data_IF_243600986403
#
_entry.id   IF_243600986403
#
_cell.length_a   1.000
_cell.length_b   1.000
_cell.length_c   1.000
_cell.angle_alpha   90.00
_cell.angle_beta   90.00
_cell.angle_gamma   90.00
#
_symmetry.space_group_name_H-M   'P 1'
#
loop_
_entity.id
_entity.type
_entity.pdbx_description
1 polymer ?
#
# COMPACT_ATOMS: atom_id res chain seq x y z
N UNK A 1 21.03 -1.56 -4.83
CA UNK A 1 21.34 -2.35 -6.28
C UNK A 1 20.29 -3.56 -6.51
N UNK A 2 19.69 -4.29 -5.76
CA UNK A 2 18.61 -5.54 -6.29
C UNK A 2 17.24 -4.46 -6.44
N UNK A 3 17.13 -3.29 -6.01
CA UNK A 3 15.72 -2.97 -5.90
C UNK A 3 15.81 -1.97 -7.51
N UNK A 4 16.66 -1.32 -7.51
CA UNK A 4 16.85 -0.59 -9.10
C UNK A 4 16.99 -1.85 -10.18
N UNK A 5 17.10 -3.34 -9.65
CA UNK A 5 17.62 -4.17 -11.16
C UNK A 5 15.86 -4.43 -11.58
N UNK A 6 15.07 -4.80 -10.71
CA UNK A 6 13.83 -4.72 -10.55
C UNK A 6 12.62 -3.94 -11.18
N UNK A 7 13.17 -2.39 -11.57
CA UNK A 7 12.29 -1.50 -11.72
C UNK A 7 12.77 -1.15 -13.28
N UNK A 8 13.61 -1.93 -13.90
CA UNK A 8 14.72 -1.62 -14.92
C UNK A 8 13.64 -1.49 -16.14
N UNK A 9 12.53 -2.39 -16.15
CA UNK A 9 12.02 -2.60 -16.93
C UNK A 9 10.92 -1.41 -17.24
N UNK A 10 10.32 -0.82 -16.20
CA UNK A 10 9.33 0.06 -15.96
C UNK A 10 9.91 1.58 -15.91
N UNK A 11 11.13 1.81 -15.76
CA UNK A 11 11.88 2.70 -15.34
C UNK A 11 11.43 4.19 -16.14
N UNK A 12 11.82 3.93 -17.08
CA UNK A 12 11.51 5.35 -18.35
C UNK A 12 10.01 5.23 -18.35
N UNK A 13 9.10 4.62 -17.64
CA UNK A 13 7.49 4.31 -18.12
C UNK A 13 7.36 5.54 -16.73
N UNK A 14 7.76 5.48 -15.46
CA UNK A 14 8.12 5.91 -14.54
C UNK A 14 8.51 7.15 -14.76
N UNK A 15 9.52 7.59 -15.36
CA UNK A 15 9.73 9.13 -15.26
C UNK A 15 8.90 9.34 -15.83
N UNK A 16 7.79 9.26 -17.55
CA UNK A 16 6.64 9.79 -17.71
C UNK A 16 5.61 9.67 -16.85
N UNK A 17 5.16 8.71 -16.09
CA UNK A 17 4.22 9.46 -14.98
C UNK A 17 4.80 10.04 -14.10
N UNK A 18 6.16 10.31 -13.55
CA UNK A 18 6.39 11.46 -12.14
C UNK A 18 6.06 12.94 -13.45
N UNK A 19 6.45 13.22 -15.02
CA UNK A 19 6.51 14.16 -15.77
C UNK A 19 4.76 14.04 -15.35
N UNK A 20 4.21 13.12 -15.79
CA UNK A 20 2.20 13.49 -15.81
C UNK A 20 1.92 14.31 -14.79
N UNK A 21 2.11 13.18 -13.58
CA UNK A 21 1.55 13.46 -12.51
C UNK A 21 2.17 14.78 -11.78
N UNK A 22 3.20 15.88 -12.07
CA UNK A 22 3.71 16.73 -12.00
C UNK A 22 2.92 17.88 -12.58
N UNK A 23 2.52 17.52 -13.71
CA UNK A 23 1.45 18.36 -14.54
C UNK A 23 -0.17 18.97 -14.17
N UNK A 24 -0.35 17.20 -13.77
CA UNK A 24 -1.90 16.51 -13.17
C UNK A 24 -2.05 17.83 -11.86
N UNK A 25 -1.14 17.97 -11.34
CA UNK A 25 -1.04 18.34 -9.68
C UNK A 25 -1.40 19.99 -9.86
N UNK A 26 -0.72 20.61 -11.22
CA UNK A 26 -0.94 22.02 -11.26
C UNK A 26 -2.25 22.57 -11.36
N UNK A 27 -2.99 23.05 -10.21
CA UNK A 27 -3.77 23.74 -10.11
C UNK A 27 -4.21 25.50 -10.16
N UNK A 28 -5.03 25.81 -10.58
CA UNK A 28 -5.34 27.24 -10.67
C UNK A 28 -4.70 28.53 -9.34
N UNK A 29 -4.73 27.36 -8.45
CA UNK A 29 -5.36 28.09 -7.05
C UNK A 29 -3.15 27.53 -6.85
N UNK A 30 -2.17 28.82 -6.36
CA UNK A 30 -0.77 28.93 -6.73
C UNK A 30 -0.45 27.98 -5.29
N UNK A 31 -1.43 27.93 -3.69
CA UNK A 31 -1.23 27.47 -2.35
C UNK A 31 -1.69 25.96 -2.92
N UNK A 32 -2.24 25.74 -3.43
CA UNK A 32 -3.13 24.44 -3.84
C UNK A 32 -1.92 23.49 -4.41
N UNK A 33 -1.47 24.35 -5.49
CA UNK A 33 -0.57 23.88 -6.51
C UNK A 33 0.67 23.47 -5.67
N UNK A 34 1.21 24.27 -4.73
CA UNK A 34 2.78 24.09 -4.68
C UNK A 34 2.51 23.21 -3.23
N UNK A 35 1.15 22.71 -2.24
CA UNK A 35 0.84 21.59 -1.66
C UNK A 35 0.83 20.13 -2.25
N UNK A 36 0.22 20.24 -3.47
CA UNK A 36 0.03 19.25 -4.53
C UNK A 36 1.49 18.67 -4.88
N UNK A 37 2.72 19.64 -5.46
CA UNK A 37 3.70 19.94 -6.12
C UNK A 37 4.11 18.72 -4.80
N UNK A 38 4.55 19.62 -3.88
CA UNK A 38 5.30 18.93 -2.74
C UNK A 38 4.99 17.78 -2.53
N UNK A 39 3.82 17.08 -1.85
CA UNK A 39 3.65 15.61 -2.06
C UNK A 39 4.30 15.05 -3.30
N UNK A 40 4.16 15.26 -4.65
CA UNK A 40 4.84 15.00 -5.64
C UNK A 40 6.70 14.72 -5.56
N UNK A 41 6.72 15.45 -5.12
CA UNK A 41 8.62 15.92 -5.06
C UNK A 41 8.91 15.24 -3.84
N UNK A 42 8.12 14.69 -2.58
CA UNK A 42 8.09 13.51 -1.75
C UNK A 42 8.88 12.59 -1.95
N UNK A 43 8.43 11.95 -3.74
CA UNK A 43 9.22 11.32 -4.23
C UNK A 43 7.83 9.99 -3.79
N UNK A 44 8.55 8.66 -4.13
CA UNK A 44 7.85 6.86 -3.53
C UNK A 44 8.33 6.23 -4.49
N UNK A 45 8.10 4.96 -4.29
CA UNK A 45 8.33 3.93 -5.47
C UNK A 45 7.09 3.78 -6.72
N UNK A 46 6.22 4.06 -6.75
CA UNK A 46 5.14 4.23 -7.51
C UNK A 46 5.11 2.91 -8.14
N UNK A 47 4.63 2.24 -6.74
CA UNK A 47 4.25 0.44 -7.21
C UNK A 47 3.25 0.39 -7.79
N UNK A 48 1.86 1.43 -7.56
CA UNK A 48 0.69 1.24 -8.16
C UNK A 48 0.69 1.61 -9.65
N UNK A 49 1.28 2.07 -10.07
CA UNK A 49 2.00 2.92 -11.60
C UNK A 49 2.24 1.70 -12.27
N UNK A 50 3.57 1.22 -11.38
CA UNK A 50 4.41 0.58 -12.32
C UNK A 50 3.34 -1.12 -11.83
N UNK A 51 2.15 -1.68 -11.23
CA UNK A 51 1.73 -3.02 -11.43
C UNK A 51 0.18 -2.59 -12.75
N UNK A 52 0.26 -1.49 -12.81
CA UNK A 52 -0.45 -1.12 -14.24
C UNK A 52 0.03 -1.15 -14.83
N UNK A 53 1.23 -0.26 -15.03
CA UNK A 53 1.76 -0.67 -16.15
C UNK A 53 2.61 -2.01 -16.55
N UNK A 54 2.97 -2.77 -16.00
CA UNK A 54 3.00 -4.42 -16.07
C UNK A 54 1.71 -4.83 -16.77
N UNK A 55 1.37 -5.15 -15.67
CA UNK A 55 0.03 -5.77 -16.23
C UNK A 55 -0.53 -5.50 -17.57
N UNK A 56 -0.78 -4.16 -17.93
CA UNK A 56 -1.03 -4.14 -19.58
C UNK A 56 0.04 -4.42 -20.10
N UNK A 57 1.53 -4.61 -20.05
CA UNK A 57 2.82 -5.04 -20.92
C UNK A 57 1.83 -6.43 -20.93
N UNK A 58 2.30 -7.05 -19.91
CA UNK A 58 1.72 -8.98 -19.59
C UNK A 58 0.83 -8.77 -20.86
N UNK A 59 -0.47 -7.72 -21.87
CA UNK A 59 -1.19 -7.97 -22.48
C UNK A 59 -0.96 -7.35 -23.98
N UNK A 60 0.78 -6.92 -23.88
CA UNK A 60 1.08 -6.19 -25.35
C UNK A 60 0.61 -4.67 -25.45
N UNK A 61 -0.11 -4.28 -24.45
CA UNK A 61 -0.25 -2.89 -24.47
C UNK A 61 0.89 -1.52 -24.35
N UNK A 62 0.87 -0.80 -25.42
CA UNK A 62 1.42 0.67 -25.22
C UNK A 62 1.63 1.24 -24.13
N UNK A 63 2.77 2.22 -23.34
CA UNK A 63 2.33 3.12 -22.41
C UNK A 63 0.91 3.90 -22.23
N UNK A 64 0.90 4.87 -23.41
CA UNK A 64 -0.08 6.00 -23.78
C UNK A 64 -1.08 5.57 -23.60
N UNK A 65 -2.00 4.31 -23.74
CA UNK A 65 -2.97 3.85 -23.07
C UNK A 65 -2.93 3.66 -22.04
N UNK A 66 -2.13 3.72 -21.62
CA UNK A 66 -2.62 3.06 -19.82
C UNK A 66 -1.74 4.18 -19.09
N UNK A 67 -0.97 5.80 -19.55
CA UNK A 67 -0.43 6.66 -19.11
C UNK A 67 -1.78 7.18 -17.92
N UNK A 68 -2.57 7.89 -18.56
CA UNK A 68 -3.49 8.24 -17.61
C UNK A 68 -4.10 7.74 -16.23
N UNK A 69 -4.28 6.34 -17.01
CA UNK A 69 -4.70 5.20 -15.50
C UNK A 69 -3.91 5.35 -14.64
N UNK A 70 -2.49 5.17 -14.90
CA UNK A 70 -1.22 5.10 -14.15
C UNK A 70 -0.97 5.62 -13.28
N UNK A 71 -1.04 7.16 -13.64
CA UNK A 71 -1.13 8.94 -12.97
C UNK A 71 -2.30 8.86 -11.44
N UNK A 72 -3.73 8.13 -13.00
CA UNK A 72 -4.97 7.94 -11.85
C UNK A 72 -4.58 7.19 -9.97
N UNK A 73 -4.21 6.29 -10.69
CA UNK A 73 -3.86 5.33 -9.22
C UNK A 73 -2.85 5.92 -8.51
N UNK A 74 -1.69 6.64 -8.51
CA UNK A 74 -1.08 7.19 -7.96
C UNK A 74 -1.97 8.42 -7.05
N UNK A 75 -2.41 9.31 -7.81
CA UNK A 75 -2.65 10.48 -7.58
C UNK A 75 -4.46 10.00 -5.83
N UNK A 76 -4.91 8.98 -6.40
CA UNK A 76 -6.07 8.41 -5.39
C UNK A 76 -4.91 8.00 -4.60
N UNK A 77 -3.38 7.10 -4.32
CA UNK A 77 -2.78 6.89 -3.27
C UNK A 77 -2.55 7.97 -2.57
N UNK A 78 -1.58 9.29 -3.40
CA UNK A 78 -1.55 10.78 -2.55
C UNK A 78 -2.55 10.80 -1.80
N UNK A 79 -3.90 10.80 -2.70
CA UNK A 79 -4.97 11.33 -1.69
C UNK A 79 -4.99 10.77 -0.46
N UNK A 80 -5.08 9.35 -0.21
CA UNK A 80 -4.94 8.99 0.81
C UNK A 80 -4.01 8.95 1.88
N UNK A 81 -3.06 9.29 1.19
CA UNK A 81 -1.53 9.42 2.04
C UNK A 81 -1.78 10.78 2.61
N UNK A 82 -2.24 11.66 2.12
CA UNK A 82 -2.62 13.16 2.78
C UNK A 82 -3.93 13.38 3.86
N UNK A 83 -5.04 12.75 3.15
CA UNK A 83 -5.88 12.44 4.79
C UNK A 83 -5.15 11.70 5.86
N UNK A 84 -4.55 10.62 5.52
CA UNK A 84 -3.77 9.36 6.79
C UNK A 84 -3.23 10.87 7.20
N UNK A 85 -2.30 11.55 7.43
CA UNK A 85 -1.45 12.61 8.00
C UNK A 85 -2.29 13.09 8.48
N UNK A 86 -3.38 13.72 8.27
CA UNK A 86 -4.18 14.16 9.22
C UNK A 86 -4.40 13.74 10.08
N UNK A 87 -5.26 12.37 10.16
CA UNK A 87 -5.89 11.08 10.61
C UNK A 87 -4.89 11.26 11.91
N UNK A 88 -3.53 10.89 11.34
CA UNK A 88 -2.67 10.30 12.35
C UNK A 88 -1.62 11.42 12.71
N UNK A 89 -2.04 12.46 12.59
CA UNK A 89 -1.44 14.11 13.03
C UNK A 89 0.34 13.39 13.07
N UNK A 90 0.80 13.21 11.58
CA UNK A 90 2.27 12.53 11.27
C UNK A 90 2.77 13.91 10.55
N UNK A 91 3.79 14.50 11.70
CA UNK A 91 4.25 16.02 10.84
C UNK A 91 5.10 15.41 10.05
N UNK A 92 5.86 14.26 9.94
CA UNK A 92 6.85 14.09 8.89
C UNK A 92 6.38 12.95 7.83
N UNK A 93 6.64 12.58 6.60
CA UNK A 93 6.57 11.34 5.68
C UNK A 93 7.53 11.36 4.61
N UNK A 94 8.25 10.12 4.27
CA UNK A 94 9.64 10.31 3.48
C UNK A 94 11.01 11.37 3.99
N UNK A 95 10.88 11.80 5.39
CA UNK A 95 11.93 12.54 5.55
C UNK A 95 11.82 13.94 5.41
N UNK A 96 10.14 14.41 4.78
CA UNK A 96 9.94 16.02 4.87
C UNK A 96 8.90 16.10 5.54
N UNK A 97 8.38 17.13 5.63
CA UNK A 97 7.07 17.47 6.74
C UNK A 97 6.26 17.52 5.89
N UNK A 98 5.47 17.16 6.63
CA UNK A 98 3.67 16.46 5.16
C UNK A 98 3.13 17.72 5.31
N UNK A 99 1.91 17.87 4.16
CA UNK A 99 1.39 18.65 3.49
C UNK A 99 0.50 19.53 5.29
N UNK A 100 -0.11 18.66 6.08
CA UNK A 100 -0.57 18.79 7.56
C UNK A 100 0.35 20.00 8.34
N UNK A 101 1.62 19.48 7.90
CA UNK A 101 2.88 20.13 9.30
C UNK A 101 2.84 21.45 8.58
N UNK A 102 2.63 21.80 7.46
CA UNK A 102 3.58 23.01 6.87
C UNK A 102 2.42 24.18 6.41
N UNK A 103 1.06 23.44 5.92
CA UNK A 103 -0.10 24.16 5.52
C UNK A 103 -1.04 23.79 6.14
N UNK A 104 -1.10 22.80 7.35
CA UNK A 104 -2.56 22.99 8.53
C UNK A 104 -3.13 21.59 7.41
N UNK A 105 -4.42 21.51 9.02
CA UNK A 105 -5.65 20.77 8.28
C UNK A 105 -6.05 20.87 7.16
N UNK A 106 -6.70 22.00 7.48
CA UNK A 106 -7.90 22.11 5.98
C UNK A 106 -7.50 22.19 4.49
N UNK A 107 -6.16 22.54 4.26
CA UNK A 107 -5.35 22.67 3.06
C UNK A 107 -5.20 21.17 2.78
N UNK A 108 -4.73 20.82 3.80
CA UNK A 108 -4.45 19.22 3.47
C UNK A 108 -5.41 18.36 3.01
N UNK A 109 -6.64 18.24 3.58
CA UNK A 109 -8.03 17.76 3.28
C UNK A 109 -8.07 18.18 1.68
N UNK A 110 -8.39 19.54 1.58
CA UNK A 110 -8.66 19.92 -0.03
C UNK A 110 -7.86 19.89 -0.55
N UNK A 111 -6.34 19.32 -0.44
CA UNK A 111 -5.52 18.69 -0.94
C UNK A 111 -5.06 17.47 -1.98
N UNK A 112 -5.83 16.22 -0.65
CA UNK A 112 -6.49 15.06 -1.02
C UNK A 112 -7.82 14.85 -1.65
N UNK A 113 -8.76 15.95 -1.48
CA UNK A 113 -9.71 15.95 -2.01
C UNK A 113 -9.71 16.41 -3.90
N UNK A 114 -9.06 17.50 -3.85
CA UNK A 114 -8.13 17.86 -5.29
C UNK A 114 -7.46 16.62 -5.96
N UNK A 115 -6.60 15.89 -5.64
CA UNK A 115 -5.75 15.01 -5.96
C UNK A 115 -6.77 13.81 -6.66
N UNK A 116 -7.99 13.28 -5.35
CA UNK A 116 -9.21 12.33 -6.00
C UNK A 116 -9.78 12.55 -7.02
N UNK A 117 -10.52 14.08 -7.23
CA UNK A 117 -11.27 14.87 -8.28
C UNK A 117 -10.42 14.76 -9.30
N UNK A 118 -9.18 14.93 -9.44
CA UNK A 118 -8.34 15.08 -10.74
C UNK A 118 -8.49 13.46 -11.39
N UNK A 119 -8.22 12.67 -10.11
CA UNK A 119 -7.85 11.02 -10.57
C UNK A 119 -9.57 10.45 -11.46
N UNK A 120 -10.22 10.99 -10.97
CA UNK A 120 -11.86 10.60 -11.61
C UNK A 120 -11.88 11.65 -13.11
N UNK A 121 -10.77 12.71 -13.44
CA UNK A 121 -10.76 13.27 -14.57
C UNK A 121 -10.28 12.33 -15.69
N UNK A 122 -9.11 11.95 -15.07
CA UNK A 122 -8.14 11.03 -16.08
C UNK A 122 -8.66 9.41 -16.43
N UNK A 123 -9.70 9.25 -15.43
CA UNK A 123 -10.14 8.12 -15.79
C UNK A 123 -11.64 8.08 -16.49
N UNK A 124 -12.09 9.36 -16.44
CA UNK A 124 -13.52 9.29 -17.46
C UNK A 124 -12.82 9.72 -18.97
N UNK A 125 -11.83 9.56 -19.54
CA UNK A 125 -10.95 9.50 -20.14
C UNK A 125 -11.31 7.85 -21.01
N UNK A 126 -11.47 7.32 -20.45
CA UNK A 126 -11.60 5.86 -20.90
C UNK A 126 -13.04 5.62 -20.98
N UNK A 127 -13.01 5.01 -22.52
CA UNK A 127 -14.69 3.98 -23.25
C UNK A 127 -14.95 3.01 -22.61
N UNK A 128 -14.13 2.33 -21.85
CA UNK A 128 -14.42 0.93 -21.21
C UNK A 128 -15.09 1.17 -19.46
N UNK A 129 -16.43 0.98 -19.37
CA UNK A 129 -17.45 1.39 -17.85
C UNK A 129 -16.47 0.58 -17.05
N UNK A 130 -16.01 -0.34 -17.23
CA UNK A 130 -15.64 -1.09 -15.94
C UNK A 130 -14.27 -0.43 -15.14
N UNK A 131 -13.44 0.76 -16.14
CA UNK A 131 -12.53 1.46 -15.53
C UNK A 131 -13.03 2.12 -14.58
N UNK A 132 -14.22 3.17 -14.64
CA UNK A 132 -14.31 3.89 -13.31
C UNK A 132 -15.12 3.28 -12.34
N UNK A 133 -15.41 2.23 -13.44
CA UNK A 133 -16.99 1.49 -12.00
C UNK A 133 -16.16 0.61 -10.78
N UNK A 134 -14.59 0.45 -11.58
CA UNK A 134 -13.97 -0.83 -10.58
C UNK A 134 -13.50 0.32 -9.29
N UNK A 135 -12.47 1.60 -10.60
CA UNK A 135 -11.85 2.62 -9.00
C UNK A 135 -12.76 3.10 -8.15
N UNK A 136 -14.38 3.16 -8.54
CA UNK A 136 -15.59 3.72 -7.88
C UNK A 136 -15.85 2.79 -6.37
N UNK A 137 -15.70 1.74 -6.98
CA UNK A 137 -15.97 0.60 -5.95
C UNK A 137 -14.48 0.41 -4.75
N UNK A 138 -13.45 0.34 -5.24
CA UNK A 138 -12.38 0.52 -5.05
C UNK A 138 -12.01 1.27 -3.52
N UNK A 139 -12.26 3.10 -4.15
CA UNK A 139 -12.44 3.45 -3.43
C UNK A 139 -13.25 3.67 -2.22
N UNK A 140 -14.54 3.58 -2.17
CA UNK A 140 -15.81 3.07 -1.16
C UNK A 140 -15.51 2.40 -0.34
N UNK A 141 -14.53 0.93 -0.50
CA UNK A 141 -13.93 0.12 0.18
C UNK A 141 -12.66 0.66 0.71
N UNK A 142 -12.14 1.01 0.17
CA UNK A 142 -11.06 1.63 0.93
C UNK A 142 -11.09 2.89 2.09
N UNK A 143 -12.15 3.27 2.09
CA UNK A 143 -12.60 4.45 3.08
C UNK A 143 -13.27 3.63 4.09
N UNK A 144 -14.21 2.30 3.99
CA UNK A 144 -14.28 1.46 4.92
C UNK A 144 -13.46 1.03 5.29
N UNK A 145 -12.25 0.36 4.87
CA UNK A 145 -11.18 -0.09 5.86
C UNK A 145 -10.64 0.31 6.59
N UNK A 146 -10.37 1.75 6.40
CA UNK A 146 -9.84 2.67 7.61
C UNK A 146 -11.11 3.16 8.49
N UNK A 147 -11.70 3.01 8.04
CA UNK A 147 -13.20 3.62 9.01
C UNK A 147 -12.90 1.94 10.29
N UNK A 148 -12.74 1.38 9.93
CA UNK A 148 -12.69 -0.39 10.04
C UNK A 148 -11.52 -0.27 11.44
N UNK A 149 -10.29 0.14 10.77
CA UNK A 149 -9.12 0.45 11.18
C UNK A 149 -9.15 1.26 12.54
N UNK A 150 -9.77 2.46 12.42
CA UNK A 150 -10.18 3.47 13.74
C UNK A 150 -11.09 2.68 14.85
N UNK A 151 -12.10 2.16 14.14
CA UNK A 151 -12.87 1.42 15.45
C UNK A 151 -12.50 0.05 15.96
N UNK A 152 -11.70 -0.31 15.17
CA UNK A 152 -10.64 -1.53 15.66
C UNK A 152 -9.88 -1.57 16.81
N UNK A 153 -9.41 0.06 16.92
CA UNK A 153 -8.31 0.08 17.68
C UNK A 153 -7.96 -0.29 19.61
N UNK A 154 -7.13 -0.48 19.87
CA UNK A 154 -6.51 -1.29 20.84
C UNK A 154 -8.16 -2.30 21.09
N UNK A 155 -8.85 -2.86 20.28
CA UNK A 155 -9.34 -4.21 20.31
C UNK A 155 -8.61 -5.37 20.23
N UNK A 156 -8.17 -6.24 21.51
CA UNK A 156 -7.80 -7.05 21.28
C UNK A 156 -7.71 -8.52 21.47
N UNK A 157 -9.55 -8.90 20.76
CA UNK A 157 -10.43 -9.90 20.25
C UNK A 157 -10.48 -9.80 18.65
N UNK A 158 -9.43 -9.03 17.88
CA UNK A 158 -9.32 -9.45 16.54
C UNK A 158 -9.05 -10.21 16.01
N UNK A 159 -9.82 -11.20 15.24
CA UNK A 159 -9.55 -12.06 14.64
C UNK A 159 -8.23 -12.23 13.33
N UNK A 160 -8.00 -13.04 12.78
CA UNK A 160 -6.86 -13.52 11.78
C UNK A 160 -8.16 -12.55 10.65
N UNK A 161 -8.79 -13.51 10.87
CA UNK A 161 -10.08 -13.01 9.29
C UNK A 161 -10.62 -11.10 9.03
N UNK A 162 -10.67 -10.70 10.17
CA UNK A 162 -11.00 -9.17 10.31
C UNK A 162 -9.48 -8.62 10.56
N UNK A 163 -8.26 -9.13 10.47
CA UNK A 163 -6.73 -8.22 9.94
C UNK A 163 -6.81 -8.62 8.50
N UNK A 164 -7.18 -9.66 8.00
CA UNK A 164 -6.78 -9.72 6.38
C UNK A 164 -7.87 -8.86 5.63
N UNK A 165 -8.77 -8.92 6.26
CA UNK A 165 -10.22 -8.33 6.00
C UNK A 165 -9.77 -6.53 5.77
N UNK A 166 -9.01 -6.01 6.94
CA UNK A 166 -8.83 -4.66 6.75
C UNK A 166 -7.52 -4.49 5.91
N UNK A 167 -6.14 -5.38 5.87
CA UNK A 167 -5.20 -4.68 5.30
C UNK A 167 -5.47 -5.15 3.49
N UNK A 168 -6.52 -6.06 3.35
CA UNK A 168 -7.07 -6.20 2.09
C UNK A 168 -7.72 -5.02 1.64
N UNK A 169 -8.29 -4.48 2.14
CA UNK A 169 -9.58 -3.26 2.00
C UNK A 169 -8.28 -2.07 2.07
N UNK A 170 -7.35 -1.90 2.81
CA UNK A 170 -6.93 -0.51 3.24
C UNK A 170 -5.04 -0.76 2.18
N UNK A 171 -4.73 -1.65 1.80
CA UNK A 171 -3.46 -1.57 0.99
C UNK A 171 -3.61 -2.39 -0.10
N UNK A 172 -3.66 -3.51 -0.36
CA UNK A 172 -4.10 -4.78 -1.18
C UNK A 172 -5.19 -4.73 -1.97
N UNK A 173 -5.90 -3.85 -2.02
CA UNK A 173 -7.06 -3.80 -3.09
C UNK A 173 -6.59 -2.76 -3.92
N UNK A 174 -6.13 -1.59 -3.71
CA UNK A 174 -5.66 -0.87 -4.27
C UNK A 174 -4.73 -1.55 -5.69
N UNK A 175 -3.61 -2.22 -4.71
CA UNK A 175 -2.62 -2.91 -5.51
C UNK A 175 -3.38 -3.99 -6.39
N UNK A 176 -4.52 -4.31 -6.49
CA UNK A 176 -5.18 -5.63 -7.17
C UNK A 176 -6.15 -4.75 -8.26
N UNK A 177 -6.53 -3.62 -7.80
CA UNK A 177 -7.03 -2.74 -8.72
C UNK A 177 -5.99 -2.33 -9.68
N UNK A 178 -4.98 -2.23 -9.46
CA UNK A 178 -4.01 -1.71 -10.40
C UNK A 178 -3.79 -2.76 -11.58
N UNK A 179 -3.42 -4.06 -10.77
CA UNK A 179 -3.22 -4.84 -12.10
C UNK A 179 -4.10 -4.94 -12.86
N UNK A 180 -5.79 -5.28 -12.44
CA UNK A 180 -6.82 -5.38 -12.83
C UNK A 180 -6.87 -4.43 -14.05
N UNK A 181 -6.84 -3.54 -13.81
CA UNK A 181 -7.01 -2.36 -14.36
C UNK A 181 -6.17 -1.71 -15.48
N UNK A 182 -5.08 -2.26 -15.28
CA UNK A 182 -4.05 -2.17 -16.51
C UNK A 182 -4.49 -3.18 -17.76
N UNK A 183 -5.23 -3.96 -17.03
CA UNK A 183 -5.64 -5.41 -17.96
C UNK A 183 -6.88 -5.37 -18.48
N UNK A 184 -7.44 -4.85 -17.90
CA UNK A 184 -8.98 -4.04 -18.96
C UNK A 184 -8.37 -3.24 -19.77
N UNK A 185 -7.24 -2.06 -19.16
CA UNK A 185 -7.38 -1.07 -20.71
C UNK A 185 -6.28 -1.50 -21.51
N UNK A 186 -5.32 -2.62 -21.24
CA UNK A 186 -4.49 -3.61 -22.91
C UNK A 186 -5.99 -3.41 -22.87
N UNK A 187 -7.20 -4.09 -23.07
CA UNK A 187 -8.18 -5.10 -23.86
C UNK A 187 -8.10 -6.49 -23.46
N UNK A 188 -7.58 -6.52 -22.60
CA UNK A 188 -7.33 -8.58 -22.07
C UNK A 188 -8.61 -9.28 -21.98
N UNK A 189 -8.48 -10.62 -21.95
CA UNK A 189 -9.23 -11.54 -22.13
C UNK A 189 -9.69 -11.75 -20.47
N UNK A 190 -11.14 -12.46 -20.29
CA UNK A 190 -11.79 -11.95 -18.75
C UNK A 190 -11.18 -13.15 -17.79
N UNK A 191 -9.41 -14.19 -18.53
CA UNK A 191 -9.04 -14.93 -17.80
C UNK A 191 -7.71 -13.96 -17.21
N UNK A 192 -7.25 -13.46 -18.21
CA UNK A 192 -5.78 -12.67 -17.94
C UNK A 192 -6.30 -11.74 -17.20
N UNK A 193 -7.17 -10.86 -17.24
CA UNK A 193 -8.04 -9.91 -16.30
C UNK A 193 -8.18 -10.12 -14.80
N UNK A 194 -8.44 -11.35 -14.24
CA UNK A 194 -9.08 -12.71 -13.36
C UNK A 194 -7.73 -12.94 -12.99
N UNK A 195 -6.35 -13.10 -13.59
CA UNK A 195 -5.27 -13.55 -13.00
C UNK A 195 -4.53 -12.66 -12.30
N UNK A 196 -4.31 -11.15 -13.02
CA UNK A 196 -3.78 -10.17 -12.45
C UNK A 196 -4.23 -9.77 -11.58
N UNK A 197 -5.94 -9.59 -11.31
CA UNK A 197 -6.50 -9.16 -10.08
C UNK A 197 -5.90 -9.90 -9.28
N UNK A 198 -6.16 -11.33 -8.95
CA UNK A 198 -5.58 -12.11 -8.19
C UNK A 198 -3.95 -12.21 -7.53
N UNK A 199 -3.14 -12.23 -8.79
CA UNK A 199 -1.56 -11.71 -7.77
C UNK A 199 -1.68 -10.07 -7.95
N UNK A 200 -2.13 -9.50 -7.73
CA UNK A 200 -2.10 -8.30 -7.05
C UNK A 200 -2.68 -8.08 -5.60
N UNK A 201 -3.83 -8.78 -5.71
CA UNK A 201 -4.27 -9.48 -4.22
C UNK A 201 -3.46 -9.97 -3.29
N UNK A 202 -2.93 -11.09 -3.48
CA UNK A 202 -2.26 -11.48 -3.02
C UNK A 202 -0.97 -11.48 -2.78
N UNK A 203 -0.16 -10.48 -3.78
CA UNK A 203 1.33 -9.72 -3.43
C UNK A 203 0.92 -8.86 -2.80
N UNK A 204 -0.34 -7.66 -2.54
CA UNK A 204 -0.74 -6.82 -1.43
C UNK A 204 -0.89 -7.07 -0.08
N UNK A 205 -1.51 -8.30 0.04
CA UNK A 205 -1.47 -8.58 1.54
C UNK A 205 -0.04 -9.29 1.96
N UNK A 206 0.59 -10.20 1.18
CA UNK A 206 1.56 -10.26 1.45
C UNK A 206 2.91 -8.72 1.43
N UNK A 207 2.64 -8.10 0.95
CA UNK A 207 4.03 -6.52 1.16
C UNK A 207 3.42 -6.10 2.26
N UNK A 208 1.63 -5.68 2.87
CA UNK A 208 1.20 -5.32 4.13
C UNK A 208 1.56 -6.44 5.16
N UNK A 209 1.68 -7.61 5.29
CA UNK A 209 2.14 -8.36 6.39
C UNK A 209 3.77 -8.30 6.26
N UNK A 210 4.51 -8.22 5.63
CA UNK A 210 6.14 -8.05 5.61
C UNK A 210 5.93 -6.97 6.67
N UNK A 211 5.40 -5.29 5.66
CA UNK A 211 5.49 -3.93 6.11
C UNK A 211 5.15 -4.04 7.70
N UNK A 212 4.36 -4.62 8.24
CA UNK A 212 4.00 -4.75 9.57
C UNK A 212 4.92 -5.63 10.79
N UNK A 213 5.16 -6.61 10.14
CA UNK A 213 6.61 -7.50 10.47
C UNK A 213 7.94 -6.10 10.70
N UNK A 214 8.20 -5.91 9.54
CA UNK A 214 9.31 -4.91 9.35
C UNK A 214 8.68 -3.88 10.92
N UNK A 215 7.58 -3.47 11.17
CA UNK A 215 7.30 -2.17 12.34
C UNK A 215 7.74 -2.61 13.25
N UNK A 216 7.95 -4.26 13.80
CA UNK A 216 8.45 -4.36 14.62
C UNK A 216 9.75 -4.71 15.04
N UNK A 217 10.87 -5.18 13.62
CA UNK A 217 12.25 -5.72 13.56
C UNK A 217 12.91 -4.71 12.99
N UNK A 218 12.51 -4.17 12.22
CA UNK A 218 13.81 -3.39 11.29
C UNK A 218 14.55 -2.63 12.20
N UNK A 219 15.55 -2.04 11.66
CA UNK A 219 16.74 -1.11 12.53
C UNK A 219 15.85 -0.09 12.27
N UNK A 220 15.65 0.94 13.67
CA UNK A 220 15.43 2.56 13.46
C UNK A 220 15.94 3.49 12.66
N UNK A 221 17.23 3.15 12.70
CA UNK A 221 18.57 3.96 11.53
C UNK A 221 17.83 3.52 10.04
N UNK A 222 17.40 2.74 9.71
CA UNK A 222 16.81 1.97 8.45
C UNK A 222 15.12 2.66 8.33
N UNK A 223 14.64 2.64 9.04
CA UNK A 223 13.26 3.24 8.82
C UNK A 223 13.16 4.24 9.12
N UNK A 224 14.19 4.88 9.82
CA UNK A 224 14.04 6.39 9.78
C UNK A 224 12.70 6.96 10.89
N UNK A 225 12.34 5.95 11.53
CA UNK A 225 11.02 6.31 12.57
C UNK A 225 11.31 4.89 13.88
N UNK A 226 11.15 4.94 15.01
CA UNK A 226 11.23 4.40 16.23
C UNK A 226 10.45 3.08 15.70
N UNK A 227 10.60 2.26 15.94
CA UNK A 227 9.87 0.54 16.10
C UNK A 227 8.50 0.37 16.73
N UNK A 228 7.21 0.00 15.95
CA UNK A 228 6.09 0.00 16.57
C UNK A 228 5.51 0.40 17.27
N UNK A 229 5.19 1.74 16.01
CA UNK A 229 4.24 2.26 15.35
C UNK A 229 3.00 2.07 15.76
N UNK A 230 2.57 0.76 15.20
CA UNK A 230 1.38 0.47 15.04
C UNK A 230 1.06 -0.04 16.47
N UNK A 231 1.82 -0.82 17.55
CA UNK A 231 1.74 -1.19 18.51
C UNK A 231 1.35 0.28 19.21
N UNK A 232 1.61 1.89 19.53
CA UNK A 232 1.86 2.81 19.92
C UNK A 232 0.08 3.40 19.42
N UNK A 233 0.11 3.22 18.21
CA UNK A 233 -1.44 3.48 17.54
C UNK A 233 -2.49 2.64 18.34
N UNK A 234 -2.13 1.36 19.13
CA UNK A 234 -3.00 0.01 19.21
C UNK A 234 -3.62 -0.65 18.32
N UNK A 235 -3.35 -0.46 16.79
CA UNK A 235 -3.23 -1.20 15.68
C UNK A 235 -2.59 -2.83 16.22
N UNK A 236 -3.63 -3.62 16.06
CA UNK A 236 -3.03 -5.06 16.15
C UNK A 236 -2.87 -5.38 15.07
N UNK A 237 -1.61 -6.16 15.15
CA UNK A 237 -1.16 -6.82 13.52
C UNK A 237 -0.84 -8.23 14.00
N UNK A 238 -0.89 -8.79 12.55
CA UNK A 238 -1.02 -10.18 12.88
C UNK A 238 0.27 -11.02 13.67
N UNK A 239 1.25 -10.42 14.02
CA UNK A 239 2.32 -10.86 15.01
C UNK A 239 1.61 -11.24 16.20
N UNK A 240 0.95 -10.32 16.73
CA UNK A 240 0.40 -9.78 17.83
C UNK A 240 -1.22 -10.64 18.33
N UNK A 241 -1.57 -10.45 16.82
CA UNK A 241 -3.03 -11.45 16.67
C UNK A 241 -2.53 -13.03 17.50
N UNK A 242 -1.18 -13.67 17.00
CA UNK A 242 -0.78 -14.90 17.25
C UNK A 242 -0.55 -15.06 18.66
N UNK A 243 0.51 -13.90 18.95
CA UNK A 243 1.08 -14.31 20.22
C UNK A 243 -0.01 -13.75 21.62
N UNK A 244 -1.22 -12.95 21.15
CA UNK A 244 -2.35 -13.10 21.92
C UNK A 244 -2.86 -14.76 22.06
N UNK A 245 -2.85 -15.34 21.19
CA UNK A 245 -3.36 -16.58 21.67
C UNK A 245 -2.26 -17.67 22.06
N UNK A 246 -1.17 -17.76 21.38
CA UNK A 246 -0.03 -18.44 21.94
C UNK A 246 1.24 -18.32 23.21
N UNK A 247 1.21 -16.82 23.37
CA UNK A 247 2.37 -16.66 24.34
C UNK A 247 1.82 -17.08 25.77
N UNK A 248 2.81 -18.03 26.19
CA UNK A 248 2.98 -18.35 27.95
C UNK A 248 2.48 -17.13 28.60
N UNK A 249 2.66 -16.20 28.03
CA UNK A 249 3.02 -14.61 28.75
C UNK A 249 1.43 -13.59 28.61
N UNK A 250 0.41 -14.58 28.11
CA UNK A 250 -1.00 -13.57 27.36
C UNK A 250 -0.86 -12.74 28.32
N UNK A 251 -1.06 -12.74 29.95
CA UNK A 251 -1.68 -11.92 29.99
C UNK A 251 -0.57 -10.34 30.55
N UNK A 252 0.23 -10.31 30.71
CA UNK A 252 1.16 -9.16 30.62
C UNK A 252 1.31 -8.96 29.04
N UNK A 253 0.91 -9.71 27.96
CA UNK A 253 0.64 -8.81 26.21
C UNK A 253 -0.69 -8.36 26.54
N UNK A 254 -0.97 -8.61 27.21
CA UNK A 254 -2.74 -7.93 27.07
C UNK A 254 -3.06 -6.38 28.02
N UNK A 255 -2.05 -6.41 29.21
CA UNK A 255 -1.97 -5.44 29.76
C UNK A 255 -0.85 -4.75 29.02
N UNK A 256 0.43 -4.82 28.53
CA UNK A 256 0.57 -3.74 27.74
C UNK A 256 0.12 -3.50 26.19
N UNK A 257 -0.66 -4.63 25.23
CA UNK A 257 -1.45 -3.81 24.50
C UNK A 257 -2.28 -2.67 24.86
N UNK A 258 -2.96 -3.41 25.61
CA UNK A 258 -4.65 -2.73 25.70
C UNK A 258 -4.17 -0.84 26.65
N UNK A 259 -2.87 -0.79 27.17
CA UNK A 259 -2.86 0.81 27.57
C UNK A 259 -2.98 1.77 25.93
N UNK A 260 -3.18 3.08 26.46
CA UNK A 260 -3.45 3.77 25.95
C UNK A 260 -1.84 4.43 25.75
N UNK A 261 -1.34 4.92 26.42
CA UNK A 261 0.08 5.78 26.61
C UNK A 261 1.05 4.63 26.62
N UNK A 262 1.34 4.46 26.22
CA UNK A 262 3.03 3.14 25.67
C UNK A 262 4.12 4.33 26.07
N UNK A 263 4.88 3.90 26.97
CA UNK A 263 6.43 4.08 26.86
C UNK A 263 6.95 3.32 25.95
N UNK A 264 8.24 3.95 25.44
CA UNK A 264 8.63 2.94 24.16
C UNK A 264 9.46 1.77 24.99
N UNK A 265 9.74 1.63 25.99
CA UNK A 265 10.10 0.14 26.81
C UNK A 265 9.04 -0.76 26.84
N UNK A 266 8.09 -0.14 26.66
CA UNK A 266 6.83 -1.15 27.26
C UNK A 266 6.38 -1.44 25.63
N UNK A 267 6.79 -0.83 24.74
CA UNK A 267 6.18 -1.18 22.99
C UNK A 267 7.77 -2.28 22.91
N UNK A 268 8.70 -2.17 23.35
CA UNK A 268 10.00 -3.03 23.13
C UNK A 268 9.67 -4.22 24.08
N UNK A 269 8.98 -4.10 25.18
CA UNK A 269 8.57 -5.39 25.64
C UNK A 269 7.45 -6.19 25.08
N UNK A 270 6.78 -5.39 24.69
CA UNK A 270 5.81 -6.13 24.11
C UNK A 270 6.08 -6.67 22.59
N UNK A 271 6.63 -6.04 21.79
CA UNK A 271 7.61 -6.70 20.71
C UNK A 271 8.36 -8.05 21.18
N UNK A 272 9.44 -7.72 22.16
CA UNK A 272 9.94 -8.92 22.23
C UNK A 272 9.22 -10.09 22.81
N UNK A 273 8.34 -10.20 23.73
CA UNK A 273 7.25 -11.06 23.97
C UNK A 273 6.40 -11.75 22.85
N UNK A 274 6.06 -10.99 21.55
CA UNK A 274 5.58 -11.66 20.40
C UNK A 274 6.77 -12.04 19.71
N UNK A 275 7.89 -11.41 19.73
CA UNK A 275 9.22 -12.58 18.68
C UNK A 275 9.33 -13.42 19.60
N UNK A 276 9.53 -13.94 21.03
CA UNK A 276 9.44 -15.14 21.98
C UNK A 276 8.47 -16.51 21.67
N UNK A 277 7.43 -15.91 21.20
CA UNK A 277 6.35 -16.94 21.16
C UNK A 277 6.08 -17.25 19.32
N UNK A 278 7.01 -16.80 18.95
CA UNK A 278 7.30 -16.83 17.31
C UNK A 278 6.28 -16.46 16.67
N UNK A 279 5.55 -15.32 16.81
CA UNK A 279 4.61 -14.39 16.33
C UNK A 279 5.27 -13.65 14.63
N UNK A 280 6.54 -13.09 14.92
CA UNK A 280 6.86 -13.05 13.58
C UNK A 280 7.14 -13.79 12.41
N UNK A 281 7.93 -14.97 13.00
CA UNK A 281 7.73 -16.47 12.00
C UNK A 281 6.32 -16.91 11.30
N UNK A 282 5.44 -16.85 12.31
CA UNK A 282 4.24 -16.93 11.68
C UNK A 282 3.51 -16.27 10.73
N UNK A 283 3.57 -14.67 11.19
CA UNK A 283 3.27 -13.73 10.34
C UNK A 283 3.97 -13.79 8.69
N UNK A 284 5.48 -14.13 8.84
CA UNK A 284 5.80 -14.02 7.30
C UNK A 284 5.76 -15.27 6.53
N UNK A 285 5.73 -16.97 7.85
CA UNK A 285 5.01 -17.54 7.04
C UNK A 285 3.70 -17.58 5.99
N UNK A 286 2.90 -16.70 6.75
CA UNK A 286 1.66 -16.76 6.16
C UNK A 286 1.66 -15.77 4.76
N UNK A 287 2.81 -14.81 5.10
CA UNK A 287 3.20 -13.82 3.84
C UNK A 287 3.66 -14.77 2.27
N UNK A 288 4.35 -15.91 3.07
CA UNK A 288 4.92 -16.56 1.69
C UNK A 288 3.72 -16.83 1.56
N UNK A 289 2.93 -17.88 2.00
CA UNK A 289 1.83 -18.40 1.23
C UNK A 289 1.32 -17.86 0.13
N UNK A 290 0.88 -16.46 0.94
CA UNK A 290 0.28 -15.38 -0.25
C UNK A 290 1.00 -14.81 -1.78
N UNK A 291 2.54 -14.68 -0.90
CA UNK A 291 3.78 -14.83 -2.05
C UNK A 291 3.81 -16.43 -3.44
N UNK A 292 3.48 -17.54 -2.82
CA UNK A 292 3.22 -18.23 -3.68
C UNK A 292 2.10 -18.59 -4.49
N UNK A 293 0.76 -17.50 -3.79
CA UNK A 293 0.05 -17.73 -4.58
C UNK A 293 0.03 -16.56 -5.58
N UNK A 294 0.15 -15.54 -5.44
CA UNK A 294 0.79 -14.64 -6.59
C UNK A 294 1.70 -15.28 -7.34
N UNK A 295 2.84 -15.80 -7.81
CA UNK A 295 3.10 -16.57 -8.32
C UNK A 295 2.79 -17.62 -9.18
N UNK A 296 1.52 -18.08 -8.73
CA UNK A 296 0.85 -19.23 -9.43
C UNK A 296 0.36 -18.70 -10.27
N UNK A 297 -0.38 -17.35 -9.76
CA UNK A 297 -1.34 -16.41 -10.99
C UNK A 297 -0.55 -15.98 -11.83
N UNK A 298 0.86 -15.50 -11.76
CA UNK A 298 1.79 -14.99 -12.48
C UNK A 298 2.07 -15.73 -13.84
N UNK A 299 2.32 -17.37 -13.27
CA UNK A 299 2.56 -18.17 -13.97
C UNK A 299 1.35 -18.41 -15.27
N UNK A 300 0.09 -18.27 -15.34
CA UNK A 300 -0.77 -18.37 -16.19
C UNK A 300 -0.79 -16.77 -17.28
N UNK A 301 -0.32 -15.61 -17.12
CA UNK A 301 0.20 -14.84 -17.79
C UNK A 301 0.96 -15.05 -19.58
N UNK A 302 0.49 -14.74 -19.98
CA UNK A 302 1.82 -15.08 -21.21
C UNK A 302 2.70 -14.80 -20.69
N UNK A 303 3.91 -15.12 -21.54
CA UNK A 303 5.67 -15.46 -20.97
C UNK A 303 6.03 -14.08 -21.73
N UNK A 304 7.10 -13.22 -21.20
CA UNK A 304 7.69 -12.33 -21.34
C UNK A 304 8.41 -11.32 -20.02
N UNK A 305 9.19 -10.34 -20.54
CA UNK A 305 9.85 -9.60 -19.41
C UNK A 305 9.21 -9.53 -18.37
N UNK A 306 7.97 -8.87 -18.86
CA UNK A 306 6.35 -7.94 -18.13
C UNK A 306 5.97 -9.19 -16.55
N UNK A 307 6.15 -10.48 -17.42
CA UNK A 307 5.52 -11.60 -16.46
C UNK A 307 6.96 -11.64 -15.68
N UNK A 308 8.05 -11.66 -16.19
CA UNK A 308 9.17 -12.74 -15.42
C UNK A 308 9.24 -11.12 -14.27
N UNK A 309 9.38 -10.32 -14.33
CA UNK A 309 9.32 -8.94 -13.40
C UNK A 309 8.18 -9.12 -12.27
N UNK A 310 6.84 -9.53 -12.61
CA UNK A 310 5.97 -9.76 -11.81
C UNK A 310 6.11 -10.68 -10.85
N UNK A 311 6.80 -11.41 -11.93
CA UNK A 311 7.27 -12.98 -10.95
C UNK A 311 8.42 -12.23 -9.39
N UNK A 312 9.01 -11.85 -10.53
CA UNK A 312 10.98 -11.47 -9.47
C UNK A 312 10.36 -10.87 -8.53
N UNK A 313 9.16 -9.55 -8.71
CA UNK A 313 8.80 -9.06 -7.59
C UNK A 313 7.83 -9.68 -6.00
N UNK A 314 7.91 -10.92 -5.82
CA UNK A 314 7.46 -11.70 -5.07
C UNK A 314 8.58 -12.20 -4.62
N UNK A 315 9.11 -12.51 -5.05
CA UNK A 315 10.66 -12.76 -4.47
C UNK A 315 11.62 -11.66 -3.64
N UNK A 316 11.44 -10.05 -3.95
CA UNK A 316 11.81 -9.08 -3.45
C UNK A 316 11.37 -8.41 -2.41
N UNK A 317 9.75 -8.88 -1.76
CA UNK A 317 8.88 -8.25 -0.94
C UNK A 317 8.94 -9.39 0.12
N UNK A 318 9.63 -10.67 -0.47
CA UNK A 318 10.37 -11.79 0.85
C UNK A 318 11.33 -11.48 1.57
N UNK A 319 12.37 -10.71 0.59
CA UNK A 319 13.70 -10.74 1.24
C UNK A 319 13.59 -8.85 1.79
N UNK A 320 12.88 -8.16 1.61
CA UNK A 320 12.65 -6.89 2.05
C UNK A 320 13.19 -6.91 3.90
N UNK A 321 14.38 -6.04 3.98
CA UNK A 321 14.69 -5.67 5.17
C UNK A 321 14.75 -6.62 5.91
N UNK A 322 15.33 -7.74 5.79
CA UNK A 322 15.72 -9.01 6.39
C UNK A 322 17.63 -8.81 6.26
#
# INVERSE_FOLDING_TARGET
>A
MKELALWQEVQADLQQVEAELLRQVDAPDPVLSQAARHLVQAGGKRLRPAFAILAARCCGAPLERILPLAVALEMIHMATLVHDDVIDASPIRRGRPTVWARWGQELSLHTGDYLFARSLILVATYDDPRIPSVLASVSVKMVQGEIQQLAAAFDLDITLRDYLDRIYRKTALLIAASCELGAIAAGADTATIRHLRYYGRNLGLAFQITDDVLDMVADPEQLGKPIGGDLRQGVITLPAIYALQASPKKQKLIHLLGKRDKTQAEIQEAIQLIKDCGGIKYALDIAEGYLERARKQASYLPPGVARDTLTSLTYYIRTRGF
#
